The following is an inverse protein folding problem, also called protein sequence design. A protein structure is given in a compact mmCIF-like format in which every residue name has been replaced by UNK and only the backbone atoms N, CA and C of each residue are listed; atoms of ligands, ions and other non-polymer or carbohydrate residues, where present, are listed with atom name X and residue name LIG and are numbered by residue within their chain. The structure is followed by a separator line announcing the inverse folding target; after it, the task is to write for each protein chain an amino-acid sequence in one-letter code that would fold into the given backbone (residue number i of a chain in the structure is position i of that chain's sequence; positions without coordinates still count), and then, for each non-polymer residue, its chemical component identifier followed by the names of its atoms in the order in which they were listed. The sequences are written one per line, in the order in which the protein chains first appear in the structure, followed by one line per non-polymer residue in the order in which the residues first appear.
data_IF_229814943107
#
_entry.id   IF_229814943107
#
_cell.length_a   1.000
_cell.length_b   1.000
_cell.length_c   1.000
_cell.angle_alpha   90.00
_cell.angle_beta   90.00
_cell.angle_gamma   90.00
#
_symmetry.space_group_name_H-M   'P 1'
#
loop_
_entity.id
_entity.type
_entity.pdbx_description
1 polymer ?
#
# COMPACT_ATOMS: atom_id res chain seq x y z
N UNK A 1 7.73 18.90 18.17
CA UNK A 1 7.73 17.59 18.97
C UNK A 1 7.99 17.56 20.36
N UNK A 2 7.97 17.26 20.90
CA UNK A 2 8.96 16.84 22.13
C UNK A 2 9.12 15.15 22.76
N UNK A 3 9.72 15.08 23.43
CA UNK A 3 9.95 13.77 23.95
C UNK A 3 10.54 14.10 25.44
N UNK A 4 9.84 13.13 26.31
CA UNK A 4 10.47 13.06 27.51
C UNK A 4 10.74 11.20 27.86
N UNK A 5 11.97 11.31 28.36
CA UNK A 5 12.65 9.88 29.11
C UNK A 5 12.55 9.77 30.55
N UNK A 6 11.90 8.86 31.49
CA UNK A 6 12.02 8.73 32.53
C UNK A 6 12.77 7.49 32.63
N UNK A 7 13.17 6.63 34.19
CA UNK A 7 13.54 5.64 34.33
C UNK A 7 13.45 4.30 33.69
N UNK A 8 12.11 4.45 32.98
CA UNK A 8 12.03 3.05 32.58
C UNK A 8 11.77 3.14 30.64
N UNK A 9 11.07 4.35 30.43
CA UNK A 9 10.35 4.68 29.20
C UNK A 9 10.63 5.83 28.25
N UNK A 10 10.22 6.26 27.18
CA UNK A 10 10.47 7.45 26.26
C UNK A 10 9.47 7.48 25.56
N UNK A 11 8.46 8.72 25.92
CA UNK A 11 7.58 9.50 25.64
C UNK A 11 7.97 10.12 24.66
N UNK A 12 6.74 9.89 23.42
CA UNK A 12 7.27 11.09 21.67
C UNK A 12 5.77 11.75 21.82
N UNK A 13 5.35 13.48 21.96
CA UNK A 13 4.70 13.67 21.76
C UNK A 13 4.63 14.24 20.21
N UNK A 14 3.61 14.27 19.26
CA UNK A 14 3.55 14.06 17.72
C UNK A 14 2.11 14.87 17.46
N UNK A 15 2.01 15.76 16.70
CA UNK A 15 0.95 16.38 16.02
C UNK A 15 -0.13 15.33 15.76
N UNK A 16 -1.23 15.35 15.75
CA UNK A 16 -2.50 14.88 15.87
C UNK A 16 -2.50 14.48 13.99
N UNK A 17 -2.23 13.47 13.81
CA UNK A 17 -2.27 12.80 12.26
C UNK A 17 -3.74 12.62 11.55
N UNK A 18 -4.67 12.40 12.30
CA UNK A 18 -5.82 12.37 11.35
C UNK A 18 -6.10 10.76 11.78
N UNK A 19 -6.80 9.93 10.86
CA UNK A 19 -7.17 8.32 10.76
C UNK A 19 -6.56 7.47 9.88
N UNK A 20 -5.54 6.37 10.38
CA UNK A 20 -5.23 5.66 9.12
C UNK A 20 -6.07 5.31 7.81
N UNK A 21 -5.53 5.00 6.92
CA UNK A 21 -6.69 4.71 5.21
C UNK A 21 -7.14 3.20 5.92
N UNK A 22 -6.46 2.58 6.83
CA UNK A 22 -7.00 1.22 7.15
C UNK A 22 -8.46 1.01 8.12
N UNK A 23 -8.65 2.45 8.81
CA UNK A 23 -9.37 2.41 9.96
C UNK A 23 -10.63 2.90 8.99
N UNK A 24 -10.44 3.91 8.04
CA UNK A 24 -11.15 4.64 7.11
C UNK A 24 -11.98 3.61 6.24
N UNK A 25 -11.08 2.97 5.46
CA UNK A 25 -11.26 1.86 4.26
C UNK A 25 -12.34 0.57 4.31
N UNK A 26 -12.12 0.30 5.46
CA UNK A 26 -12.91 -1.00 6.12
C UNK A 26 -13.08 -1.15 7.62
N UNK A 27 -14.62 -1.90 7.83
CA UNK A 27 -14.75 -3.01 9.19
C UNK A 27 -14.69 -3.87 8.94
N UNK A 28 -14.17 -4.40 9.54
CA UNK A 28 -13.42 -6.14 9.29
C UNK A 28 -14.90 -6.71 10.60
N UNK A 29 -15.26 -7.68 10.69
CA UNK A 29 -15.58 -8.08 11.71
C UNK A 29 -15.29 -10.31 11.46
N UNK A 30 -15.09 -10.87 12.07
CA UNK A 30 -14.85 -12.41 11.87
C UNK A 30 -15.75 -12.72 12.93
N UNK A 31 -16.56 -14.37 12.31
CA UNK A 31 -17.23 -14.70 13.67
C UNK A 31 -16.63 -16.26 12.93
N UNK A 32 -16.90 -17.33 13.73
CA UNK A 32 -17.26 -18.37 13.49
C UNK A 32 -17.80 -19.35 13.08
N UNK A 33 -18.59 -19.79 12.09
CA UNK A 33 -19.61 -20.67 11.61
C UNK A 33 -19.07 -22.10 11.25
N UNK A 34 -19.85 -22.86 11.97
CA UNK A 34 -19.37 -24.79 11.70
C UNK A 34 -18.38 -24.93 11.62
N UNK A 35 -17.29 -24.55 12.26
CA UNK A 35 -15.75 -24.35 12.35
C UNK A 35 -15.05 -23.43 11.56
N UNK A 36 -15.91 -23.22 10.23
CA UNK A 36 -14.80 -22.29 9.54
C UNK A 36 -14.81 -20.62 9.94
N UNK A 37 -13.94 -19.88 9.42
CA UNK A 37 -13.88 -18.77 9.86
C UNK A 37 -14.34 -17.72 8.89
N UNK A 38 -15.19 -16.76 8.95
CA UNK A 38 -16.27 -15.70 7.98
C UNK A 38 -15.90 -14.92 8.42
N UNK A 39 -15.09 -14.00 7.87
CA UNK A 39 -14.92 -12.67 7.54
C UNK A 39 -16.20 -11.27 6.72
N UNK A 40 -16.65 -10.61 7.74
CA UNK A 40 -17.59 -9.64 7.29
C UNK A 40 -16.67 -8.22 6.77
N UNK A 41 -16.73 -7.33 5.49
CA UNK A 41 -16.17 -6.61 5.35
C UNK A 41 -17.03 -5.43 4.65
N UNK A 42 -17.23 -4.53 5.53
CA UNK A 42 -18.39 -3.52 5.53
C UNK A 42 -16.85 -2.54 4.96
N UNK A 43 -17.41 -1.93 3.61
CA UNK A 43 -17.01 -0.49 3.20
C UNK A 43 -17.52 0.55 3.74
N UNK A 44 -15.95 1.39 3.89
CA UNK A 44 -15.97 2.99 4.53
C UNK A 44 -16.42 3.76 3.57
N UNK A 45 -16.92 4.49 4.20
CA UNK A 45 -17.92 5.54 3.47
C UNK A 45 -16.69 6.56 2.43
N UNK A 46 -15.06 6.59 3.19
CA UNK A 46 -13.98 7.44 2.72
C UNK A 46 -13.74 6.25 1.48
N UNK A 47 -14.16 5.46 1.26
CA UNK A 47 -13.37 4.43 0.39
C UNK A 47 -14.37 4.71 -0.92
N UNK A 48 -15.45 4.78 -0.88
CA UNK A 48 -16.79 5.39 -1.76
C UNK A 48 -16.98 6.66 -2.09
N UNK A 49 -16.06 8.06 -1.19
CA UNK A 49 -15.97 8.96 -1.80
C UNK A 49 -14.74 9.10 -2.78
N UNK A 50 -13.71 8.77 -2.02
CA UNK A 50 -12.40 8.63 -2.87
C UNK A 50 -12.07 8.23 -3.92
N UNK A 51 -12.67 7.11 -4.34
CA UNK A 51 -12.81 6.80 -5.48
C UNK A 51 -14.03 7.38 -6.77
N UNK A 52 -15.08 7.73 -5.61
CA UNK A 52 -16.19 8.71 -6.90
C UNK A 52 -15.40 9.87 -7.30
N UNK A 53 -14.60 10.68 -6.57
CA UNK A 53 -14.06 11.98 -6.76
C UNK A 53 -12.49 11.67 -7.06
N UNK A 54 -12.27 11.36 -8.60
CA UNK A 54 -11.28 10.98 -9.08
C UNK A 54 -10.01 11.92 -8.38
N UNK A 55 -10.17 13.59 -8.74
CA UNK A 55 -8.92 14.26 -8.13
C UNK A 55 -8.71 14.51 -7.26
N UNK A 56 -9.51 13.85 -6.29
CA UNK A 56 -9.02 13.51 -4.94
C UNK A 56 -8.33 12.22 -4.29
N UNK A 57 -8.50 10.95 -5.65
CA UNK A 57 -7.69 10.01 -5.35
C UNK A 57 -6.49 10.47 -6.73
N UNK A 58 -6.05 11.07 -7.57
CA UNK A 58 -4.87 11.34 -8.10
C UNK A 58 -4.07 12.47 -7.17
N UNK A 59 -4.57 13.36 -6.18
CA UNK A 59 -4.18 13.94 -5.27
C UNK A 59 -3.51 12.95 -4.49
N UNK A 60 -4.63 12.35 -3.81
CA UNK A 60 -4.00 11.38 -2.71
C UNK A 60 -2.49 10.38 -3.26
N UNK A 61 -2.51 9.65 -4.01
CA UNK A 61 -1.77 8.90 -5.02
C UNK A 61 -0.49 10.03 -5.28
N UNK A 62 -0.43 11.13 -5.93
CA UNK A 62 0.62 12.06 -6.07
C UNK A 62 1.10 12.27 -4.68
N UNK A 63 0.71 12.61 -3.44
CA UNK A 63 1.18 12.92 -2.57
C UNK A 63 1.90 11.90 -2.16
N UNK A 64 1.68 10.96 -2.03
CA UNK A 64 2.66 9.97 -1.43
C UNK A 64 3.65 9.39 -2.32
N UNK A 65 3.31 9.60 -3.59
CA UNK A 65 4.38 9.12 -4.58
C UNK A 65 5.73 10.48 -4.16
N UNK A 66 5.26 11.28 -3.63
CA UNK A 66 6.34 12.86 -3.66
C UNK A 66 6.86 12.66 -2.24
N UNK A 67 5.78 12.60 -1.00
CA UNK A 67 6.44 11.60 0.18
C UNK A 67 7.63 10.72 0.09
N UNK A 68 7.31 9.78 -0.32
CA UNK A 68 8.45 9.12 -0.48
C UNK A 68 9.87 9.44 -1.40
N UNK A 69 9.55 10.04 -2.59
CA UNK A 69 10.02 10.54 -3.06
C UNK A 69 11.49 11.69 -2.69
N UNK A 70 10.86 12.38 -1.11
CA UNK A 70 11.20 13.12 -0.55
C UNK A 70 12.30 12.87 0.19
N UNK A 71 11.59 11.21 0.99
CA UNK A 71 12.64 10.72 1.86
C UNK A 71 13.51 9.95 1.34
N UNK A 72 13.73 9.41 -0.22
CA UNK A 72 14.54 8.29 -0.45
C UNK A 72 15.44 9.69 -1.25
N UNK A 73 14.94 10.80 -1.17
CA UNK A 73 16.39 11.29 -1.97
C UNK A 73 17.50 12.15 -0.47
N UNK A 74 16.84 11.54 0.57
CA UNK A 74 17.54 11.76 1.52
C UNK A 74 18.14 10.29 2.10
N UNK A 75 18.18 9.48 0.77
CA UNK A 75 18.64 7.91 1.61
C UNK A 75 17.70 7.33 2.48
N UNK A 76 17.40 8.00 2.94
CA UNK A 76 15.99 6.85 3.37
C UNK A 76 14.85 6.23 2.78
N UNK A 77 14.92 4.61 3.39
CA UNK A 77 13.49 4.25 2.78
C UNK A 77 13.10 3.85 3.86
N UNK A 78 11.18 3.88 4.03
CA UNK A 78 10.68 3.86 4.47
C UNK A 78 10.62 2.02 5.27
N UNK A 79 10.37 1.36 4.13
CA UNK A 79 10.49 0.00 4.21
C UNK A 79 8.98 -0.57 4.91
N UNK A 80 8.36 0.30 5.00
CA UNK A 80 6.54 -0.48 5.82
C UNK A 80 5.70 0.14 5.56
N UNK A 81 5.47 0.64 3.94
CA UNK A 81 4.06 1.28 4.06
C UNK A 81 3.41 0.74 3.85
N UNK A 82 2.38 1.32 4.34
CA UNK A 82 1.01 -0.47 4.27
C UNK A 82 -0.31 1.12 4.59
N UNK A 83 -1.68 0.55 4.46
CA UNK A 83 -3.10 1.34 4.81
C UNK A 83 -2.89 1.91 6.20
N UNK A 84 -1.85 0.94 7.32
CA UNK A 84 -1.67 1.49 8.72
C UNK A 84 -0.99 2.62 9.05
N UNK A 85 0.30 2.56 8.13
CA UNK A 85 1.23 4.11 8.61
C UNK A 85 1.17 5.19 7.32
N UNK A 86 -0.08 4.88 7.01
CA UNK A 86 -0.49 6.21 6.30
C UNK A 86 -2.02 7.10 6.42
N UNK A 87 -1.87 8.21 7.50
CA UNK A 87 -2.54 8.99 8.13
C UNK A 87 -3.58 9.92 7.14
N UNK A 88 -4.90 10.05 7.23
CA UNK A 88 -5.15 11.29 6.60
C UNK A 88 -6.60 11.69 7.45
N UNK A 89 -6.47 12.84 7.04
CA UNK A 89 -7.77 13.97 7.44
C UNK A 89 -8.38 14.35 6.13
N UNK A 90 -9.85 14.16 6.53
CA UNK A 90 -10.56 15.10 5.16
C UNK A 90 -12.15 15.42 5.55
N UNK A 91 -12.32 15.94 5.06
CA UNK A 91 -14.05 17.14 5.00
C UNK A 91 -14.79 16.36 3.99
N UNK A 92 -16.31 16.49 4.49
CA UNK A 92 -17.12 15.93 3.69
C UNK A 92 -17.04 14.63 3.00
N UNK A 93 -18.33 14.62 2.39
CA UNK A 93 -18.30 13.34 1.88
C UNK A 93 -19.06 13.29 0.29
N UNK A 94 -19.18 11.67 -0.55
CA UNK A 94 -19.83 11.95 -1.98
C UNK A 94 -21.09 12.61 -2.57
N UNK A 95 -21.79 12.45 -1.32
CA UNK A 95 -23.40 12.99 -1.35
C UNK A 95 -23.47 14.11 -1.38
N UNK A 96 -22.00 15.25 -0.49
CA UNK A 96 -21.97 16.38 -0.62
C UNK A 96 -21.58 17.23 -2.03
N UNK A 97 -20.74 16.78 -2.29
CA UNK A 97 -20.35 16.38 -3.67
C UNK A 97 -18.68 17.41 -3.24
N UNK A 98 -18.57 17.81 -1.39
CA UNK A 98 -17.21 18.31 -0.82
C UNK A 98 -16.38 17.56 -0.51
N UNK A 99 -16.32 16.57 -0.82
CA UNK A 99 -15.25 15.41 -0.26
C UNK A 99 -13.65 15.93 -0.68
N UNK A 100 -13.04 16.21 0.13
CA UNK A 100 -11.93 16.76 -0.04
C UNK A 100 -10.81 16.53 1.27
N UNK A 101 -9.62 15.44 0.38
CA UNK A 101 -8.37 15.38 1.61
C UNK A 101 -7.75 16.81 2.54
N UNK A 102 -7.93 16.78 3.27
CA UNK A 102 -6.91 17.94 4.06
C UNK A 102 -5.81 17.87 4.55
N UNK A 103 -5.25 16.60 4.96
CA UNK A 103 -3.86 16.36 5.10
C UNK A 103 -3.72 14.74 4.86
N UNK A 104 -2.34 14.30 4.25
CA UNK A 104 -1.58 12.98 4.42
C UNK A 104 -0.31 13.23 5.16
N UNK A 105 -0.66 12.16 6.01
CA UNK A 105 0.54 11.35 6.94
C UNK A 105 1.42 10.63 6.44
N UNK A 106 2.70 10.06 6.62
CA UNK A 106 3.13 8.91 6.38
C UNK A 106 3.67 8.76 7.66
N UNK A 107 3.70 7.74 8.55
CA UNK A 107 3.95 7.27 10.15
C UNK A 107 4.93 6.11 10.09
N UNK A 108 4.92 6.04 11.51
CA UNK A 108 5.54 4.82 11.55
C UNK A 108 7.54 4.40 11.03
N UNK A 109 8.49 4.75 11.22
CA UNK A 109 9.65 5.03 10.66
C UNK A 109 10.23 4.43 11.17
N UNK A 110 9.43 3.05 12.44
CA UNK A 110 10.75 1.61 13.06
C UNK A 110 10.85 1.37 12.38
N UNK A 111 10.75 0.83 11.00
CA UNK A 111 11.09 -0.05 10.34
C UNK A 111 12.23 0.75 8.84
N UNK A 112 12.00 1.67 9.19
CA UNK A 112 12.90 2.80 8.20
C UNK A 112 14.41 2.88 8.29
N UNK A 113 14.87 2.29 7.33
CA UNK A 113 17.03 2.38 7.58
C UNK A 113 17.38 3.40 6.11
N UNK A 114 18.52 4.21 6.27
CA UNK A 114 19.25 4.70 5.49
C UNK A 114 20.28 3.56 5.04
N UNK A 115 20.05 3.87 3.46
CA UNK A 115 20.85 3.04 2.73
C UNK A 115 22.52 3.31 2.92
N UNK A 116 23.02 4.31 3.57
CA UNK A 116 24.31 4.35 3.69
C UNK A 116 24.82 3.59 5.19
N UNK A 117 24.16 3.72 5.86
CA UNK A 117 24.37 2.56 7.02
C UNK A 117 23.64 1.75 8.00
N UNK A 118 23.44 1.01 6.59
CA UNK A 118 22.26 -0.29 7.12
C UNK A 118 23.16 -1.37 7.02
N UNK A 119 23.08 -2.93 8.08
CA UNK A 119 24.01 -3.74 8.33
C UNK A 119 22.71 -4.51 7.55
N UNK A 120 21.50 -4.57 7.90
CA UNK A 120 20.24 -5.16 7.66
C UNK A 120 19.11 -4.52 7.36
N UNK A 121 18.14 -5.06 6.24
CA UNK A 121 16.89 -4.91 6.17
C UNK A 121 16.44 -5.56 6.92
N UNK A 122 15.70 -4.86 7.47
CA UNK A 122 14.22 -5.03 8.51
C UNK A 122 12.95 -4.31 8.02
N UNK A 123 12.06 -5.79 7.57
CA UNK A 123 10.55 -5.72 7.58
C UNK A 123 9.74 -5.94 7.89
N UNK A 124 8.97 -5.66 9.32
CA UNK A 124 8.10 -6.20 9.42
C UNK A 124 6.43 -6.76 8.54
N UNK A 125 6.10 -6.62 8.07
CA UNK A 125 4.85 -6.60 6.95
C UNK A 125 5.15 -7.41 5.84
N UNK A 126 5.59 -8.91 5.88
CA UNK A 126 5.69 -9.68 4.09
C UNK A 126 4.98 -9.04 3.32
N UNK A 127 3.70 -8.94 3.53
CA UNK A 127 2.94 -8.89 2.59
C UNK A 127 2.81 -7.88 1.54
N UNK A 128 3.54 -6.87 2.11
CA UNK A 128 3.64 -5.28 1.40
C UNK A 128 5.70 -5.59 0.66
N UNK A 129 6.29 -6.67 1.16
CA UNK A 129 7.53 -6.37 0.42
C UNK A 129 7.46 -6.60 -0.81
N UNK A 130 8.51 -6.01 -1.21
CA UNK A 130 8.67 -6.09 -2.52
C UNK A 130 9.27 -7.71 -2.82
N UNK A 131 9.92 -8.19 -4.09
CA UNK A 131 9.85 -8.93 -4.59
C UNK A 131 11.81 -9.28 -4.50
N UNK A 132 12.53 -8.65 -4.59
CA UNK A 132 13.71 -8.58 -4.13
C UNK A 132 14.11 -8.57 -2.65
N UNK A 133 13.09 -8.01 -1.93
CA UNK A 133 13.76 -8.23 -0.76
C UNK A 133 13.11 -9.71 0.23
N UNK A 134 11.77 -9.92 -0.48
CA UNK A 134 11.33 -11.41 -0.10
C UNK A 134 12.17 -12.25 -0.55
N UNK A 135 12.93 -11.99 -1.35
CA UNK A 135 13.97 -13.54 -2.36
C UNK A 135 15.25 -13.33 -1.50
N UNK A 136 15.50 -12.49 -0.57
CA UNK A 136 16.87 -11.94 -0.36
C UNK A 136 17.64 -11.86 -1.75
N UNK A 137 17.59 -10.58 -2.59
CA UNK A 137 18.16 -10.74 -3.87
C UNK A 137 19.41 -10.04 -3.59
N UNK A 138 20.61 -11.07 -3.29
CA UNK A 138 22.12 -10.37 -2.86
C UNK A 138 22.43 -8.88 -3.59
N UNK A 139 22.31 -9.04 -5.09
CA UNK A 139 22.59 -7.79 -6.36
C UNK A 139 21.91 -6.51 -6.33
N UNK A 140 20.36 -6.98 -6.05
CA UNK A 140 20.06 -5.82 -5.54
C UNK A 140 20.19 -5.25 -3.99
N UNK A 141 20.68 -5.84 -2.87
CA UNK A 141 21.16 -5.19 -0.86
C UNK A 141 22.52 -4.85 -1.94
N UNK A 142 23.18 -5.54 -2.85
CA UNK A 142 24.93 -4.65 -2.83
C UNK A 142 24.77 -3.60 -4.12
N UNK A 143 24.06 -3.32 -4.94
CA UNK A 143 23.56 -2.48 -5.56
C UNK A 143 22.64 -1.11 -4.77
N UNK A 144 21.98 -1.14 -3.72
CA UNK A 144 21.30 -0.32 -3.20
C UNK A 144 22.44 0.60 -1.93
N UNK A 145 23.08 -0.21 -1.47
CA UNK A 145 24.50 -0.15 -0.63
C UNK A 145 25.41 0.69 -1.30
N UNK A 146 25.75 0.32 -2.99
CA UNK A 146 26.73 0.80 -3.82
C UNK A 146 26.37 2.63 -3.75
N UNK A 147 25.48 3.13 -3.10
CA UNK A 147 24.97 4.67 -3.40
C UNK A 147 23.84 4.58 -4.65
N UNK A 148 23.36 3.63 -5.40
CA UNK A 148 23.22 3.59 -6.50
C UNK A 148 21.37 4.04 -6.36
N UNK A 149 21.11 5.66 -6.48
CA UNK A 149 20.27 6.62 -6.32
C UNK A 149 19.20 5.76 -7.17
N UNK A 150 19.60 5.00 -8.31
CA UNK A 150 18.27 4.66 -9.12
C UNK A 150 17.41 4.11 -8.27
N UNK A 151 17.57 2.68 -7.51
CA UNK A 151 16.86 2.05 -7.32
C UNK A 151 16.14 2.39 -5.49
N UNK A 152 16.78 3.28 -4.89
CA UNK A 152 16.53 3.65 -3.60
C UNK A 152 14.50 3.28 -3.82
N UNK A 153 14.03 3.79 -4.29
CA UNK A 153 12.66 3.72 -4.30
C UNK A 153 11.53 2.72 -4.61
N UNK A 154 12.69 1.91 -5.40
CA UNK A 154 12.14 0.41 -5.54
C UNK A 154 10.94 -0.44 -4.68
N UNK A 155 11.81 0.20 -3.23
CA UNK A 155 11.33 -0.71 -1.92
C UNK A 155 9.93 -0.03 -1.97
N UNK A 156 9.51 1.02 -1.62
CA UNK A 156 8.81 1.83 -1.19
C UNK A 156 7.73 2.24 -2.03
N UNK A 157 8.19 1.97 -3.23
CA UNK A 157 6.81 2.14 -4.59
C UNK A 157 6.42 0.73 -4.62
N UNK A 158 6.76 -0.27 -4.64
CA UNK A 158 6.01 -1.49 -4.67
C UNK A 158 4.86 -1.48 -3.14
N UNK A 159 5.41 -1.81 -2.38
CA UNK A 159 4.53 -1.33 -0.76
C UNK A 159 3.32 -0.53 -1.52
N UNK A 160 3.80 0.78 -1.87
CA UNK A 160 2.41 1.58 -2.17
C UNK A 160 1.94 0.77 -2.82
N UNK A 161 2.25 0.61 -4.30
CA UNK A 161 1.15 -0.04 -5.20
C UNK A 161 0.41 -1.40 -4.43
N UNK A 162 1.00 -2.27 -3.72
CA UNK A 162 -0.15 -2.77 -2.93
C UNK A 162 -0.99 -2.20 -1.86
N UNK A 163 -0.46 -1.26 -1.30
CA UNK A 163 -1.44 -0.53 -0.26
C UNK A 163 -2.51 0.22 -1.16
N UNK A 164 -2.00 1.05 -2.61
CA UNK A 164 -3.27 1.15 -3.09
C UNK A 164 -4.33 0.09 -3.90
N UNK A 165 -3.71 -1.06 -4.42
CA UNK A 165 -4.01 -2.33 -4.73
C UNK A 165 -5.23 -3.10 -4.08
N UNK A 166 -5.12 -2.85 -2.52
CA UNK A 166 -5.91 -3.30 -1.45
C UNK A 166 -7.19 -2.82 -1.31
N UNK A 167 -6.76 -1.06 -1.25
CA UNK A 167 -8.14 -0.24 -1.43
C UNK A 167 -9.06 0.04 -2.60
N UNK A 168 -8.75 -0.43 -3.83
CA UNK A 168 -9.37 -1.27 -5.21
C UNK A 168 -10.00 -1.72 -5.02
N UNK A 169 -9.30 -3.04 -4.02
CA UNK A 169 -9.73 -4.72 -4.00
C UNK A 169 -10.99 -4.40 -2.48
N UNK A 170 -11.23 -3.35 -2.02
CA UNK A 170 -11.45 -3.16 -0.78
C UNK A 170 -11.63 -4.63 -0.09
N UNK A 171 -10.30 -5.15 0.01
CA UNK A 171 -10.39 -6.05 0.95
C UNK A 171 -8.92 -6.47 1.41
N UNK A 172 -8.40 -6.51 2.79
CA UNK A 172 -7.07 -6.76 3.13
C UNK A 172 -6.33 -7.40 2.82
N UNK A 173 -5.24 -7.24 1.98
CA UNK A 173 -4.39 -8.29 1.34
C UNK A 173 -3.78 -9.28 2.26
N UNK A 174 -3.15 -9.22 4.00
CA UNK A 174 -3.13 -9.80 4.86
C UNK A 174 -3.63 -10.64 5.19
N UNK A 175 -5.26 -11.16 4.88
CA UNK A 175 -6.64 -11.77 4.91
C UNK A 175 -5.88 -13.13 4.27
N UNK A 176 -4.90 -14.01 4.39
CA UNK A 176 -4.32 -15.33 4.10
C UNK A 176 -4.98 -16.53 4.28
N UNK A 177 -6.13 -16.43 4.39
CA UNK A 177 -6.66 -17.67 4.68
C UNK A 177 -7.76 -18.30 3.96
N UNK A 178 -7.73 -19.47 3.85
CA UNK A 178 -9.34 -19.84 3.01
C UNK A 178 -10.56 -19.35 3.86
N UNK A 179 -11.16 -18.11 3.46
CA UNK A 179 -11.98 -17.69 4.00
C UNK A 179 -12.90 -17.69 3.21
N UNK A 180 -14.58 -17.56 3.69
CA UNK A 180 -15.50 -17.36 3.61
C UNK A 180 -15.77 -15.54 3.56
N UNK A 181 -15.53 -14.75 2.45
CA UNK A 181 -15.60 -13.22 2.85
C UNK A 181 -16.77 -13.12 2.16
N UNK A 182 -17.93 -11.83 3.06
CA UNK A 182 -18.88 -11.52 2.82
C UNK A 182 -18.67 -10.07 2.58
N UNK A 183 -18.77 -9.55 1.28
CA UNK A 183 -18.86 -8.07 1.01
C UNK A 183 -19.99 -7.57 0.40
N UNK A 184 -20.83 -6.71 0.94
CA UNK A 184 -21.81 -6.25 0.72
C UNK A 184 -22.73 -7.32 0.20
N UNK A 185 -23.33 -8.45 1.32
CA UNK A 185 -24.02 -9.06 1.10
C UNK A 185 -23.86 -10.47 -0.08
N UNK A 186 -22.78 -10.38 -0.77
CA UNK A 186 -21.85 -11.30 -1.74
C UNK A 186 -21.09 -12.14 -0.97
N UNK A 187 -20.96 -13.45 -1.14
CA UNK A 187 -20.27 -14.27 -1.01
C UNK A 187 -18.72 -14.84 -1.65
N UNK A 188 -17.72 -14.60 -1.26
CA UNK A 188 -16.27 -14.51 -1.63
C UNK A 188 -15.76 -15.68 -1.12
N UNK A 189 -14.86 -16.46 -1.99
CA UNK A 189 -13.85 -17.17 -1.42
C UNK A 189 -12.50 -16.33 -0.96
N UNK A 190 -11.43 -16.01 0.07
CA UNK A 190 -10.38 -15.94 -0.27
C UNK A 190 -9.58 -17.10 -0.03
N UNK A 191 -8.54 -16.55 -1.19
CA UNK A 191 -7.84 -17.78 -1.19
C UNK A 191 -6.23 -17.09 -0.60
N UNK A 192 -6.30 -15.55 -0.09
CA UNK A 192 -5.54 -14.54 0.30
C UNK A 192 -4.92 -14.22 -1.32
N UNK A 193 -3.93 -12.67 -1.10
CA UNK A 193 -3.49 -12.74 -2.57
C UNK A 193 -2.12 -13.51 -2.07
N UNK A 194 -1.58 -13.38 -0.71
CA UNK A 194 -0.66 -14.28 -0.39
C UNK A 194 -1.00 -15.43 0.24
N UNK A 195 -1.66 -16.64 0.37
CA UNK A 195 -2.43 -17.29 1.10
C UNK A 195 -1.02 -18.23 1.38
N UNK A 196 -0.02 -18.03 1.89
CA UNK A 196 1.34 -19.12 2.32
C UNK A 196 0.69 -18.67 4.09
N UNK A 197 0.77 -19.71 4.74
CA UNK A 197 1.16 -19.95 6.20
C UNK A 197 2.39 -20.04 6.17
N UNK A 198 3.12 -19.26 6.93
CA UNK A 198 4.65 -19.18 7.43
C UNK A 198 5.47 -17.97 6.04
N UNK A 199 6.61 -17.77 6.20
CA UNK A 199 7.28 -16.61 5.70
C UNK A 199 8.49 -17.36 4.71
N UNK A 200 7.69 -18.32 3.69
CA UNK A 200 8.06 -18.96 3.32
C UNK A 200 8.65 -17.86 1.87
N UNK A 201 9.75 -17.58 1.66
CA UNK A 201 10.12 -16.24 0.51
C UNK A 201 10.00 -16.83 -0.84
N UNK A 202 9.75 -18.32 -1.16
CA UNK A 202 9.68 -18.85 -2.83
C UNK A 202 8.00 -18.73 -2.61
N UNK A 203 7.20 -18.84 -2.13
CA UNK A 203 5.57 -19.21 -1.71
C UNK A 203 5.43 -17.74 -1.48
N UNK A 204 5.73 -16.60 -1.39
CA UNK A 204 5.34 -15.10 -1.22
C UNK A 204 5.62 -14.64 -2.78
N UNK A 205 7.15 -15.14 -3.39
CA UNK A 205 7.37 -14.71 -5.13
C UNK A 205 6.52 -15.11 -5.32
N UNK A 206 6.17 -16.44 -5.26
CA UNK A 206 5.28 -17.05 -6.70
C UNK A 206 4.02 -16.57 -6.60
N UNK A 207 3.12 -15.83 -5.14
CA UNK A 207 1.88 -14.99 -5.16
C UNK A 207 2.70 -13.92 -5.97
N UNK A 208 3.08 -13.44 -5.58
CA UNK A 208 3.42 -11.81 -6.46
C UNK A 208 3.33 -12.04 -7.78
N UNK A 209 4.34 -12.81 -8.52
CA UNK A 209 3.59 -13.40 -10.03
C UNK A 209 2.73 -13.43 -10.11
N UNK A 210 1.97 -14.08 -9.68
CA UNK A 210 0.82 -14.80 -10.29
C UNK A 210 -0.38 -13.26 -9.69
N UNK A 211 -0.22 -12.75 -8.78
CA UNK A 211 -0.62 -11.44 -8.67
C UNK A 211 -0.37 -10.17 -9.68
N UNK A 212 0.69 -10.13 -10.34
CA UNK A 212 1.29 -9.35 -11.65
C UNK A 212 0.82 -9.69 -13.22
N UNK A 213 1.08 -10.86 -13.31
CA UNK A 213 0.03 -11.58 -14.63
C UNK A 213 -1.27 -11.44 -14.50
N UNK A 214 -2.24 -11.75 -12.96
CA UNK A 214 -3.73 -11.65 -12.70
C UNK A 214 -4.22 -10.26 -12.60
N UNK A 215 -3.27 -8.91 -12.51
CA UNK A 215 -3.76 -8.06 -11.94
C UNK A 215 -5.00 -7.41 -12.80
N UNK A 216 -5.22 -7.14 -14.37
CA UNK A 216 -6.24 -7.13 -15.19
C UNK A 216 -7.64 -7.74 -14.41
N UNK A 217 -7.53 -8.96 -14.21
CA UNK A 217 -8.89 -10.04 -13.59
C UNK A 217 -9.08 -9.44 -12.50
N UNK A 218 -8.22 -9.47 -11.37
CA UNK A 218 -8.18 -9.22 -10.05
C UNK A 218 -8.90 -7.43 -10.53
N UNK A 219 -8.88 -6.57 -10.80
CA UNK A 219 -9.52 -4.98 -10.84
C UNK A 219 -10.60 -4.81 -11.73
N UNK A 220 -11.14 -6.16 -12.49
CA UNK A 220 -12.54 -6.26 -13.21
C UNK A 220 -13.52 -5.85 -12.41
N UNK A 221 -13.17 -6.05 -10.96
CA UNK A 221 -14.63 -6.10 -10.03
C UNK A 221 -14.06 -5.26 -8.77
N UNK A 222 -12.80 -4.54 -9.15
CA UNK A 222 -12.46 -3.35 -8.12
C UNK A 222 -13.29 -1.85 -8.04
N UNK A 223 -13.03 -1.23 -6.94
CA UNK A 223 -13.79 0.20 -7.23
C UNK A 223 -13.34 0.77 -8.31
N UNK A 224 -12.69 0.75 -9.34
CA UNK A 224 -12.03 1.37 -10.46
C UNK A 224 -13.38 1.55 -11.70
N UNK A 225 -14.94 0.41 -11.22
CA UNK A 225 -15.80 1.20 -12.17
C UNK A 225 -16.47 2.86 -12.07
N UNK A 226 -16.00 3.77 -11.21
CA UNK A 226 -16.29 4.35 -10.42
C UNK A 226 -15.26 5.76 -11.36
N UNK A 227 -14.49 5.20 -11.91
CA UNK A 227 -13.41 5.57 -13.22
C UNK A 227 -13.73 6.28 -14.17
N UNK A 228 -14.08 6.72 -15.46
CA UNK A 228 -13.83 6.48 -16.50
C UNK A 228 -12.65 5.69 -17.10
N UNK A 229 -13.25 5.91 -18.58
CA UNK A 229 -12.49 4.66 -18.96
C UNK A 229 -10.72 4.96 -19.34
N UNK A 230 -10.93 6.48 -19.88
CA UNK A 230 -9.31 6.57 -19.46
C UNK A 230 -8.75 6.80 -18.44
N UNK A 231 -9.20 7.08 -17.16
CA UNK A 231 -8.45 7.18 -15.82
C UNK A 231 -8.75 5.78 -15.62
N UNK A 232 -9.24 4.87 -15.80
CA UNK A 232 -8.86 3.43 -15.62
C UNK A 232 -7.68 3.11 -16.58
N UNK A 233 -8.09 3.10 -17.25
CA UNK A 233 -6.51 2.12 -18.57
C UNK A 233 -5.42 2.80 -17.74
N UNK A 234 -5.10 4.31 -17.77
CA UNK A 234 -3.78 4.71 -17.50
C UNK A 234 -3.30 4.48 -15.83
N UNK A 235 -4.74 4.40 -14.91
CA UNK A 235 -4.46 3.74 -13.67
C UNK A 235 -3.76 2.56 -13.26
N UNK A 236 -4.38 1.97 -14.26
CA UNK A 236 -4.37 0.45 -14.58
C UNK A 236 -2.60 0.16 -15.14
N UNK A 237 -2.27 1.06 -15.77
CA UNK A 237 -0.95 0.81 -16.51
C UNK A 237 0.63 1.68 -15.25
N UNK A 238 -0.22 2.82 -14.93
CA UNK A 238 1.03 3.40 -13.53
C UNK A 238 0.46 1.94 -12.47
N UNK A 239 -0.30 1.11 -11.77
CA UNK A 239 -0.27 0.17 -10.66
C UNK A 239 0.84 -0.74 -11.63
N UNK A 240 0.69 -1.42 -12.86
CA UNK A 240 1.40 -1.93 -13.08
C UNK A 240 2.88 -1.75 -13.13
N UNK A 241 3.16 -0.23 -13.61
CA UNK A 241 4.41 -0.34 -13.59
C UNK A 241 4.85 -0.13 -12.22
N UNK A 242 4.18 0.40 -11.03
CA UNK A 242 4.68 0.38 -9.37
C UNK A 242 4.45 -1.27 -9.05
N UNK A 243 3.88 -1.82 -9.69
CA UNK A 243 4.32 -3.62 -9.25
C UNK A 243 5.06 -4.46 -10.15
N UNK A 244 6.00 -3.79 -10.84
CA UNK A 244 7.03 -4.13 -11.79
C UNK A 244 7.79 -5.29 -10.74
N UNK A 245 7.95 -6.60 -11.86
CA UNK A 245 8.67 -7.41 -10.03
C UNK A 245 10.35 -7.38 -11.00
N UNK A 246 10.60 -6.99 -11.77
CA UNK A 246 12.14 -6.60 -12.21
C UNK A 246 12.36 -5.15 -11.47
N UNK A 247 12.47 -5.18 -10.79
CA UNK A 247 13.44 -3.87 -9.67
C UNK A 247 13.78 -3.03 -11.02
N UNK A 248 14.86 -3.32 -11.89
CA UNK A 248 15.21 -2.49 -12.77
C UNK A 248 14.30 -1.66 -13.91
N UNK A 249 13.39 -2.16 -13.81
CA UNK A 249 12.13 -1.66 -14.72
C UNK A 249 11.12 -0.95 -14.10
N UNK A 250 11.14 -0.83 -12.79
CA UNK A 250 9.63 -0.79 -11.83
C UNK A 250 10.17 0.78 -11.97
N UNK A 251 9.03 1.25 -12.05
CA UNK A 251 8.84 2.69 -12.27
C UNK A 251 9.33 3.46 -11.11
N UNK A 252 10.32 4.65 -11.16
CA UNK A 252 10.69 5.73 -9.94
C UNK A 252 9.38 6.51 -9.88
N UNK A 253 9.42 7.03 -8.37
CA UNK A 253 8.31 7.79 -7.63
C UNK A 253 8.74 9.37 -8.55
N UNK A 254 9.66 9.54 -9.53
CA UNK A 254 9.77 10.91 -10.13
C UNK A 254 8.98 10.83 -11.58
N UNK A 255 9.12 9.64 -12.17
CA UNK A 255 8.44 9.29 -13.25
C UNK A 255 7.15 8.54 -13.26
N UNK A 256 6.63 8.23 -11.88
CA UNK A 256 5.19 8.01 -11.71
C UNK A 256 4.56 9.20 -11.48
N UNK A 257 4.90 10.56 -10.51
CA UNK A 257 4.47 11.35 -10.43
C UNK A 257 3.98 12.37 -11.83
N UNK A 258 4.67 12.00 -13.24
CA UNK A 258 4.43 12.40 -14.36
C UNK A 258 3.88 11.37 -15.17
N UNK A 259 3.28 10.23 -14.86
CA UNK A 259 2.08 9.39 -15.29
C UNK A 259 1.32 9.81 -15.92
N UNK A 260 0.94 10.05 -17.26
CA UNK A 260 -0.13 9.98 -18.00
C UNK A 260 -1.57 10.45 -16.83
N UNK A 261 -1.69 9.11 -16.11
CA UNK A 261 -2.36 9.51 -14.84
C UNK A 261 -2.71 10.40 -14.49
N UNK A 262 -1.90 11.06 -14.05
CA UNK A 262 -2.14 12.65 -13.49
C UNK A 262 -2.04 13.86 -14.46
N UNK A 263 -2.11 13.44 -15.60
CA UNK A 263 -2.92 14.64 -16.64
C UNK A 263 -3.93 14.74 -16.55
N UNK A 264 -4.27 15.93 -16.68
CA UNK A 264 -5.90 16.51 -16.86
C UNK A 264 -6.67 16.02 -17.89
#
# INVERSE_FOLDING_TARGET
YYYYEDANDIWFSFEKGGISISGLSFKIKGEFEKGERIYFIQKGKFLISLFSTISQFKYLLKSLLLGIDYINKKGIIHSDIKPENILIEHKGDSNENNFKITSIKIIDYGSAFNVNNTTAISSNTPEYLCPEITTGNKKFIKELKNNNSRYINCIDIWSLGITILELCLCCPIWMNYKTKIIINGKTYHSTGLFGCRGREANKIYQKQVELCKGINKKLKNSMLYLFDQYDRENFIDLLKKMLELDYKKRISCQDAVNHPFFSD
#
